data_IF_732924158641
#
_entry.id   IF_732924158641
#
_cell.length_a   1.000
_cell.length_b   1.000
_cell.length_c   1.000
_cell.angle_alpha   90.00
_cell.angle_beta   90.00
_cell.angle_gamma   90.00
#
_symmetry.space_group_name_H-M   'P 1'
#
loop_
_entity.id
_entity.type
_entity.pdbx_description
1 polymer ?
#
# COMPACT_ATOMS: atom_id res chain seq x y z
N UNK A 1 -5.44 -13.82 7.88
CA UNK A 1 -4.67 -13.40 6.91
C UNK A 1 -4.84 -11.90 6.77
N UNK A 2 -3.77 -10.90 7.23
CA UNK A 2 -3.43 -9.98 7.80
C UNK A 2 -3.12 -9.19 5.74
N UNK A 3 -4.50 -8.68 5.81
CA UNK A 3 -4.57 -7.60 4.55
C UNK A 3 -4.59 -6.39 5.16
N UNK A 4 -3.24 -5.71 4.90
CA UNK A 4 -2.54 -4.66 5.21
C UNK A 4 -3.55 -3.62 5.51
N UNK A 5 -4.02 -2.64 6.17
CA UNK A 5 -4.82 -1.65 6.27
C UNK A 5 -4.19 -0.53 5.46
N UNK A 6 -4.29 -0.05 4.27
CA UNK A 6 -3.99 1.10 3.27
C UNK A 6 -4.65 2.16 4.32
N UNK A 7 -3.21 2.85 4.85
CA UNK A 7 -3.36 4.36 5.12
C UNK A 7 -3.24 5.56 4.53
N UNK A 8 -4.78 5.61 3.72
CA UNK A 8 -4.23 6.46 2.20
C UNK A 8 -4.78 8.01 3.01
N UNK A 9 -4.07 8.34 3.95
CA UNK A 9 -3.23 10.07 3.31
C UNK A 9 -3.69 11.06 4.56
N UNK A 10 -2.54 11.58 4.98
CA UNK A 10 -2.95 12.37 6.10
C UNK A 10 -3.42 13.79 5.33
N UNK A 11 -3.94 14.54 6.30
CA UNK A 11 -4.49 15.65 5.95
C UNK A 11 -4.52 16.38 7.41
N UNK A 12 -3.47 17.58 7.01
CA UNK A 12 -3.42 19.21 7.52
C UNK A 12 -4.22 19.82 7.59
N UNK A 13 -5.20 20.05 8.78
CA UNK A 13 -5.88 21.29 9.20
C UNK A 13 -5.49 21.91 10.30
N UNK A 14 -4.91 23.22 9.55
CA UNK A 14 -4.37 24.25 10.79
C UNK A 14 -4.67 24.18 12.43
N UNK A 15 -3.36 23.26 12.85
CA UNK A 15 -3.33 22.85 14.00
C UNK A 15 -2.49 21.25 14.17
N UNK A 16 -1.99 21.20 15.33
CA UNK A 16 -1.09 19.83 15.59
C UNK A 16 -1.82 18.41 15.42
N UNK A 17 -2.81 18.15 14.47
CA UNK A 17 -3.58 16.89 14.52
C UNK A 17 -3.41 16.53 13.06
N UNK A 18 -3.08 15.71 12.88
CA UNK A 18 -2.70 14.89 11.69
C UNK A 18 -4.04 13.97 11.73
N UNK A 19 -4.96 13.88 10.57
CA UNK A 19 -6.02 13.40 10.57
C UNK A 19 -5.76 12.43 9.24
N UNK A 20 -6.47 11.05 9.24
CA UNK A 20 -5.93 10.01 7.98
C UNK A 20 -7.59 9.13 7.72
N UNK A 21 -7.51 9.55 6.33
CA UNK A 21 -8.17 8.33 5.50
C UNK A 21 -7.79 6.69 5.37
N UNK A 22 -8.61 5.88 6.49
CA UNK A 22 -7.91 4.15 5.66
C UNK A 22 -8.77 3.71 4.83
N UNK A 23 -7.84 2.59 3.98
CA UNK A 23 -8.73 1.67 3.00
C UNK A 23 -9.41 0.49 3.29
N UNK A 24 -10.53 -0.20 3.36
CA UNK A 24 -10.59 -1.48 3.45
C UNK A 24 -11.22 -2.21 2.33
N UNK A 25 -10.87 -3.30 2.18
CA UNK A 25 -11.47 -4.24 1.11
C UNK A 25 -12.90 -4.20 1.19
N UNK A 26 -13.94 -4.67 2.26
CA UNK A 26 -15.31 -4.95 2.63
C UNK A 26 -15.58 -4.47 4.19
N UNK A 27 -17.06 -4.07 4.14
CA UNK A 27 -17.58 -3.11 5.41
C UNK A 27 -17.93 -3.73 6.46
N UNK A 28 -17.30 -5.23 6.89
CA UNK A 28 -17.23 -5.50 8.14
C UNK A 28 -15.56 -5.49 8.91
N UNK A 29 -14.75 -4.90 7.91
CA UNK A 29 -13.09 -4.41 8.44
C UNK A 29 -13.88 -3.20 8.72
N UNK A 30 -14.47 -2.34 7.80
CA UNK A 30 -14.63 -0.75 7.93
C UNK A 30 -15.27 -0.39 9.56
N UNK A 31 -16.44 -1.38 9.75
CA UNK A 31 -16.75 -1.41 11.30
C UNK A 31 -15.76 -1.50 11.80
N UNK A 32 -15.40 -2.85 11.96
CA UNK A 32 -13.85 -3.23 12.95
C UNK A 32 -13.06 -1.76 12.74
N UNK A 33 -12.07 -1.18 12.10
CA UNK A 33 -11.31 -0.53 12.45
C UNK A 33 -12.08 1.00 12.88
N UNK A 34 -12.99 1.32 12.08
CA UNK A 34 -13.72 2.68 12.71
C UNK A 34 -14.15 2.73 14.15
N UNK A 35 -14.60 1.09 15.02
CA UNK A 35 -14.49 1.04 16.35
C UNK A 35 -13.46 0.92 17.25
N UNK A 36 -12.11 0.31 16.35
CA UNK A 36 -11.06 0.03 17.18
C UNK A 36 -10.10 1.51 16.86
N UNK A 37 -10.39 2.36 16.15
CA UNK A 37 -9.79 3.18 16.20
C UNK A 37 -10.62 4.51 17.39
N UNK A 38 -11.46 4.66 16.96
CA UNK A 38 -12.47 5.66 17.78
C UNK A 38 -12.41 5.31 19.04
N UNK A 39 -12.16 4.32 19.65
CA UNK A 39 -11.96 3.77 21.47
C UNK A 39 -10.65 4.23 21.83
N UNK A 40 -9.43 4.72 20.70
CA UNK A 40 -8.00 4.88 21.28
C UNK A 40 -7.68 6.13 20.65
N UNK A 41 -7.83 6.60 19.59
CA UNK A 41 -7.75 7.73 18.70
C UNK A 41 -8.47 8.20 17.86
N UNK A 42 -10.00 8.41 18.83
CA UNK A 42 -10.90 9.10 18.19
C UNK A 42 -10.73 10.56 17.08
N UNK A 43 -9.99 11.61 17.67
CA UNK A 43 -9.74 12.76 16.76
C UNK A 43 -9.05 12.26 15.66
N UNK A 44 -8.14 10.80 15.43
CA UNK A 44 -7.08 10.62 13.99
C UNK A 44 -7.80 10.06 13.03
N UNK A 45 -8.59 9.15 12.88
CA UNK A 45 -9.32 8.88 11.92
C UNK A 45 -10.63 9.30 11.97
N UNK A 46 -10.20 10.18 10.44
CA UNK A 46 -11.30 10.84 9.70
C UNK A 46 -12.17 9.71 8.90
N UNK A 47 -12.14 8.94 8.37
CA UNK A 47 -12.76 7.88 7.90
C UNK A 47 -11.91 6.95 7.24
N UNK A 48 -13.12 5.87 7.17
CA UNK A 48 -12.72 4.46 6.28
C UNK A 48 -13.47 4.53 5.25
N UNK A 49 -12.67 4.00 3.84
CA UNK A 49 -13.39 3.80 2.73
C UNK A 49 -12.97 2.29 1.95
N UNK A 50 -14.00 1.81 1.65
CA UNK A 50 -14.45 0.57 1.01
C UNK A 50 -13.73 0.48 -0.26
N UNK A 51 -11.99 0.09 -0.48
CA UNK A 51 -11.70 -0.32 -1.79
C UNK A 51 -11.58 -1.63 -1.99
N UNK A 52 -12.07 -2.42 -2.77
CA UNK A 52 -12.63 -4.29 -2.55
C UNK A 52 -11.27 -4.43 -3.24
N UNK A 53 -10.79 -4.02 -4.16
CA UNK A 53 -8.91 -4.02 -5.05
C UNK A 53 -8.96 -2.60 -5.50
N UNK A 54 -7.31 -2.50 -4.90
CA UNK A 54 -6.20 -1.49 -4.64
C UNK A 54 -5.98 -1.25 -6.09
N UNK A 55 -5.80 -2.46 -6.27
CA UNK A 55 -5.20 -2.83 -8.04
C UNK A 55 -5.68 -2.34 -8.94
N UNK A 56 -7.11 -2.13 -8.92
CA UNK A 56 -7.45 -1.16 -10.34
C UNK A 56 -7.38 0.16 -10.33
N UNK A 57 -7.60 0.40 -11.82
CA UNK A 57 -7.07 1.74 -12.35
C UNK A 57 -8.00 2.46 -11.85
N UNK A 58 -7.64 3.75 -10.91
CA UNK A 58 -8.18 4.88 -10.33
C UNK A 58 -8.89 4.44 -9.30
N UNK A 59 -8.93 3.06 -8.94
CA UNK A 59 -9.62 2.63 -7.27
C UNK A 59 -9.33 3.19 -6.57
N UNK A 60 -8.38 4.49 -6.22
CA UNK A 60 -8.05 5.13 -4.73
C UNK A 60 -8.31 7.24 -5.39
N UNK A 61 -9.36 7.11 -6.54
CA UNK A 61 -8.51 8.84 -6.82
C UNK A 61 -9.97 9.33 -5.84
N UNK A 62 -11.05 8.76 -5.71
CA UNK A 62 -12.13 9.53 -4.60
C UNK A 62 -11.63 9.92 -3.55
N UNK A 63 -10.83 8.81 -2.84
CA UNK A 63 -9.95 8.61 -1.54
C UNK A 63 -9.14 9.49 -1.01
N UNK A 64 -8.21 9.94 -2.21
CA UNK A 64 -6.68 10.51 -2.15
C UNK A 64 -7.32 11.84 -2.40
N UNK A 65 -8.38 12.70 -2.61
CA UNK A 65 -8.61 14.07 -2.56
C UNK A 65 -8.56 14.43 -0.92
N UNK A 66 -7.74 16.15 -1.23
CA UNK A 66 -7.79 17.01 -0.24
C UNK A 66 -6.44 16.24 0.82
N UNK A 67 -6.11 14.64 0.09
CA UNK A 67 -4.68 14.12 1.71
C UNK A 67 -3.46 15.54 1.04
N UNK A 68 -2.21 15.42 2.01
CA UNK A 68 -1.26 16.47 1.86
C UNK A 68 -0.31 15.12 1.47
N UNK A 69 -0.47 13.82 1.89
CA UNK A 69 0.62 12.05 1.20
C UNK A 69 -0.33 10.97 1.10
N UNK A 70 0.61 10.24 0.95
CA UNK A 70 -0.26 8.58 1.13
C UNK A 70 0.87 7.89 1.63
N UNK A 71 0.45 6.89 2.27
CA UNK A 71 1.17 5.52 2.76
C UNK A 71 0.91 4.58 2.03
N UNK A 72 0.87 3.98 1.02
CA UNK A 72 1.00 3.01 0.47
C UNK A 72 1.63 1.59 1.46
N UNK A 73 0.25 0.98 2.02
CA UNK A 73 0.62 0.30 2.84
C UNK A 73 -0.28 -1.55 2.21
N UNK A 74 -0.51 -1.59 1.60
CA UNK A 74 -1.81 -2.06 0.97
C UNK A 74 -1.26 -3.00 0.03
N UNK A 75 -0.80 -4.50 -0.09
CA UNK A 75 -0.51 -5.32 -1.28
C UNK A 75 -1.07 -7.04 -1.15
N UNK A 76 -1.13 -7.05 -2.00
CA UNK A 76 -1.59 -8.57 -2.37
C UNK A 76 -0.64 -9.47 -1.75
N UNK A 77 -0.69 -10.25 -0.48
CA UNK A 77 0.39 -11.02 0.36
C UNK A 77 0.04 -12.44 -0.37
N UNK A 78 -1.33 -12.54 -0.70
CA UNK A 78 -1.90 -14.41 -1.06
C UNK A 78 -0.89 -14.90 -2.32
N UNK A 79 -0.15 -16.34 -1.32
CA UNK A 79 0.51 -16.87 -2.15
C UNK A 79 -0.57 -17.42 -3.67
N UNK A 80 -0.74 -16.75 -4.67
CA UNK A 80 -1.08 -16.52 -5.91
C UNK A 80 -0.33 -17.77 -6.52
N UNK A 81 -1.13 -19.02 -7.18
CA UNK A 81 -0.28 -20.11 -7.71
C UNK A 81 0.56 -19.13 -9.21
N UNK A 82 0.00 -18.24 -9.60
CA UNK A 82 0.64 -17.66 -10.86
C UNK A 82 1.14 -16.24 -10.41
N UNK A 83 2.12 -16.35 -10.12
CA UNK A 83 4.04 -15.11 -9.46
C UNK A 83 3.23 -14.24 -9.93
N UNK A 84 3.59 -14.51 -11.76
CA UNK A 84 3.24 -13.66 -13.20
C UNK A 84 2.35 -12.32 -12.68
N UNK A 85 0.86 -12.90 -12.75
CA UNK A 85 0.27 -12.03 -12.41
C UNK A 85 0.01 -11.46 -11.37
N UNK A 86 0.56 -12.03 -9.71
CA UNK A 86 0.60 -11.32 -8.75
C UNK A 86 0.98 -9.92 -8.57
N UNK A 87 2.44 -9.99 -9.61
CA UNK A 87 3.41 -9.25 -9.98
C UNK A 87 3.24 -7.79 -10.88
N UNK A 88 2.49 -8.27 -11.51
CA UNK A 88 1.42 -7.32 -12.45
C UNK A 88 0.58 -6.56 -12.01
N UNK A 89 0.15 -7.50 -10.74
CA UNK A 89 -1.25 -6.55 -10.52
C UNK A 89 -0.91 -5.67 -9.60
N UNK A 90 0.20 -6.02 -8.64
CA UNK A 90 0.66 -5.00 -7.37
C UNK A 90 1.28 -3.86 -8.32
N UNK A 91 2.21 -4.26 -9.17
CA UNK A 91 3.21 -3.18 -9.92
C UNK A 91 2.43 -2.33 -10.32
N UNK A 92 1.10 -2.88 -11.37
CA UNK A 92 -0.46 -1.68 -11.90
C UNK A 92 -0.77 -1.16 -11.03
N UNK A 93 -1.40 -1.47 -9.77
CA UNK A 93 -1.99 -0.90 -8.39
C UNK A 93 -1.16 0.14 -8.01
N UNK A 94 0.27 0.09 -7.70
CA UNK A 94 1.24 0.89 -7.39
C UNK A 94 1.37 2.16 -7.85
N UNK A 95 1.93 2.08 -9.44
CA UNK A 95 1.62 2.85 -10.19
C UNK A 95 0.51 3.53 -10.73
N UNK A 96 -1.11 3.04 -10.79
CA UNK A 96 -2.47 4.02 -10.89
C UNK A 96 -2.57 4.45 -9.68
N UNK A 97 -2.07 4.25 -8.58
CA UNK A 97 -2.00 5.19 -7.33
C UNK A 97 -1.01 6.37 -7.00
N UNK A 98 0.23 5.99 -7.91
CA UNK A 98 0.99 6.92 -8.28
C UNK A 98 0.68 7.85 -9.04
N UNK A 99 0.04 7.77 -10.26
CA UNK A 99 -0.58 8.91 -11.54
C UNK A 99 -1.65 9.03 -10.88
N UNK A 100 -2.39 8.66 -10.12
CA UNK A 100 -3.35 9.81 -9.03
C UNK A 100 -2.97 10.50 -8.13
N UNK A 101 -1.61 10.13 -7.62
CA UNK A 101 -1.24 11.17 -6.66
C UNK A 101 -0.59 12.53 -7.45
N UNK A 102 -0.18 12.40 -8.95
CA UNK A 102 0.69 13.06 -9.44
C UNK A 102 -0.63 14.23 -9.84
N UNK A 103 -1.77 13.51 -10.61
CA UNK A 103 -2.77 14.26 -10.95
C UNK A 103 -3.39 15.18 -9.67
N UNK A 104 -3.71 14.95 -8.32
CA UNK A 104 -3.97 15.43 -7.38
C UNK A 104 -2.94 16.03 -6.60
N UNK A 105 -3.03 17.49 -6.71
CA UNK A 105 -1.99 18.78 -6.31
C UNK A 105 -1.96 18.80 -5.24
N UNK A 106 -2.76 18.52 -4.07
CA UNK A 106 -2.55 18.61 -2.51
C UNK A 106 -1.49 17.66 -1.66
N UNK A 107 -1.28 16.62 -2.98
CA UNK A 107 -0.42 15.29 -2.40
C UNK A 107 0.65 16.01 -2.62
N UNK A 108 1.68 15.86 -1.13
CA UNK A 108 3.11 16.30 -1.30
C UNK A 108 4.22 15.19 -1.16
N UNK A 109 3.48 14.08 -0.56
CA UNK A 109 4.64 13.01 -0.33
C UNK A 109 3.98 11.52 -0.15
N UNK A 110 5.08 10.63 -0.48
CA UNK A 110 4.26 9.05 -1.40
C UNK A 110 4.73 8.54 -0.61
N UNK A 111 4.69 7.87 0.47
CA UNK A 111 5.32 6.78 1.03
C UNK A 111 4.92 5.02 0.77
N UNK A 112 6.27 4.78 0.28
CA UNK A 112 6.20 3.39 -0.10
C UNK A 112 6.52 2.12 0.66
N UNK A 113 5.44 1.34 1.67
CA UNK A 113 5.99 0.21 2.15
C UNK A 113 6.38 -1.27 1.52
N UNK A 114 7.76 -1.31 1.49
CA UNK A 114 8.51 -2.07 0.36
C UNK A 114 8.79 -3.12 1.97
N UNK A 115 9.46 -4.26 1.10
CA UNK A 115 9.76 -5.31 2.40
C UNK A 115 11.24 -5.56 1.55
N UNK A 116 12.16 -6.15 2.80
CA UNK A 116 13.82 -6.59 2.42
C UNK A 116 13.93 -7.41 1.35
N UNK A 117 12.78 -8.78 1.40
CA UNK A 117 12.99 -9.69 0.16
C UNK A 117 13.12 -8.73 -1.51
N UNK A 118 12.57 -7.61 -1.55
CA UNK A 118 12.70 -6.85 -2.69
C UNK A 118 14.44 -6.74 -3.22
N UNK A 119 14.86 -6.53 -1.75
CA UNK A 119 16.40 -6.10 -2.21
C UNK A 119 17.43 -7.47 -1.86
N UNK A 120 16.91 -8.64 -1.22
CA UNK A 120 17.61 -9.66 -1.32
C UNK A 120 16.57 -10.84 -1.49
N UNK A 121 16.75 -12.01 -2.00
CA UNK A 121 15.82 -13.15 -1.02
C UNK A 121 16.80 -14.13 -0.03
N UNK A 122 16.12 -14.85 0.57
CA UNK A 122 16.92 -15.32 1.40
C UNK A 122 17.45 -16.46 1.13
N UNK A 123 19.17 -16.69 1.75
CA UNK A 123 19.95 -17.83 1.12
C UNK A 123 20.20 -18.52 2.26
N UNK A 124 19.20 -20.29 2.53
CA UNK A 124 19.87 -21.11 3.65
C UNK A 124 21.55 -20.39 4.21
N UNK A 125 22.08 -20.51 5.23
CA UNK A 125 23.11 -20.83 5.59
C UNK A 125 24.02 -19.77 5.04
N UNK A 126 23.36 -18.40 4.18
CA UNK A 126 24.21 -17.21 3.67
C UNK A 126 23.72 -15.95 4.86
N UNK A 127 24.84 -15.67 5.51
CA UNK A 127 24.73 -14.11 5.77
C UNK A 127 24.49 -12.95 4.37
N UNK A 128 23.22 -12.32 4.26
CA UNK A 128 23.81 -11.20 3.53
C UNK A 128 22.74 -10.09 4.26
N UNK A 129 24.18 -8.94 3.92
CA UNK A 129 24.11 -7.69 4.22
C UNK A 129 22.84 -7.07 3.25
N UNK A 130 21.90 -6.79 3.81
CA UNK A 130 20.82 -5.76 3.28
C UNK A 130 21.39 -4.23 3.05
N UNK A 131 21.47 -3.58 2.12
CA UNK A 131 21.82 -2.02 1.56
C UNK A 131 20.97 -1.23 0.92
N UNK A 132 20.44 -0.27 0.90
CA UNK A 132 19.67 0.47 -0.05
C UNK A 132 19.66 0.42 -1.52
N UNK A 133 20.94 0.26 -2.28
CA UNK A 133 21.71 -0.32 -3.65
C UNK A 133 20.78 -1.31 -4.02
N UNK A 134 20.57 -2.11 -2.60
CA UNK A 134 20.69 -3.94 -3.45
C UNK A 134 18.76 -3.70 -3.88
N UNK A 135 19.02 -4.98 -4.62
CA UNK A 135 18.23 -5.44 -5.82
C UNK A 135 17.82 -6.89 -5.67
N UNK A 136 16.89 -7.56 -5.56
CA UNK A 136 16.68 -9.19 -5.77
C UNK A 136 16.77 -9.91 -7.61
N UNK A 137 17.48 -9.52 -8.11
CA UNK A 137 17.69 -9.79 -8.94
C UNK A 137 17.26 -11.12 -9.32
N UNK A 138 17.60 -12.26 -8.69
CA UNK A 138 17.19 -13.46 -8.88
C UNK A 138 15.96 -13.72 -8.52
N UNK A 139 14.88 -12.81 -7.89
CA UNK A 139 13.46 -13.17 -7.57
C UNK A 139 12.89 -12.66 -9.08
N UNK A 140 13.77 -11.41 -9.89
CA UNK A 140 13.39 -10.71 -11.12
C UNK A 140 13.49 -12.44 -12.29
N UNK A 141 14.76 -12.06 -11.96
CA UNK A 141 14.63 -13.31 -13.22
C UNK A 141 14.03 -14.87 -13.14
N UNK A 142 13.15 -15.10 -12.48
CA UNK A 142 12.54 -16.41 -12.06
C UNK A 142 11.10 -15.70 -12.62
N UNK A 143 10.88 -14.48 -12.02
CA UNK A 143 9.17 -14.08 -12.58
C UNK A 143 9.48 -13.69 -14.32
N UNK A 144 10.75 -13.74 -14.82
CA UNK A 144 10.72 -13.27 -16.35
C UNK A 144 11.13 -14.63 -17.05
N UNK A 145 11.63 -15.59 -16.48
CA UNK A 145 11.43 -16.59 -16.93
C UNK A 145 10.39 -17.12 -17.25
N UNK A 146 9.50 -17.17 -16.33
CA UNK A 146 7.76 -18.12 -16.19
C UNK A 146 6.87 -16.76 -17.46
N UNK A 147 7.19 -15.69 -18.03
CA UNK A 147 6.54 -14.68 -18.67
C UNK A 147 6.51 -15.41 -19.72
N UNK A 148 5.13 -15.42 -20.78
CA UNK A 148 5.32 -16.30 -22.18
C UNK A 148 5.79 -15.17 -23.12
#
# INVERSE_FOLDING_TARGET
>A
MLCVLGLLGVTSKGGNTNRFKGTVRDEAKRKYIERSFHTRHSASLSSAFIVPDVNLEGACDTVILGCSGIVHTASEMCMQPDITKAVIAVVHGVTSLLDSAVRTPSVKRFLYTSNCNAAAAPKANVRIQITPELWNEDSLKDVMAEAP
#
